data_IF_579092789179
#
_entry.id   IF_579092789179
#
_cell.length_a   1.000
_cell.length_b   1.000
_cell.length_c   1.000
_cell.angle_alpha   90.00
_cell.angle_beta   90.00
_cell.angle_gamma   90.00
#
_symmetry.space_group_name_H-M   'P 1'
#
loop_
_entity.id
_entity.type
_entity.pdbx_description
1 polymer ?
#
# COMPACT_ATOMS: atom_id res chain seq x y z
N UNK A 1 1.88 -7.21 36.90
CA UNK A 1 1.34 -7.97 35.60
C UNK A 1 0.06 -8.38 35.49
N UNK A 2 -0.44 -7.80 34.41
CA UNK A 2 -1.71 -8.35 33.81
C UNK A 2 -1.47 -7.61 32.64
N UNK A 3 -1.00 -8.91 31.46
CA UNK A 3 -1.50 -8.70 30.15
C UNK A 3 -2.94 -8.96 30.23
N UNK A 4 -3.97 -7.07 29.49
CA UNK A 4 -4.71 -7.50 28.42
C UNK A 4 -4.52 -7.40 27.26
N UNK A 5 -5.54 -8.35 26.86
CA UNK A 5 -5.10 -9.08 25.19
C UNK A 5 -5.02 -7.78 24.09
N UNK A 6 -4.33 -8.37 22.91
CA UNK A 6 -3.46 -7.10 22.10
C UNK A 6 -5.14 -6.80 21.44
N UNK A 7 -5.08 -5.39 21.08
CA UNK A 7 -6.26 -4.78 20.41
C UNK A 7 -6.37 -5.32 19.26
N UNK A 8 -7.37 -5.10 18.75
CA UNK A 8 -7.80 -4.81 17.33
C UNK A 8 -6.83 -5.30 16.17
N UNK A 9 -6.96 -6.50 16.04
CA UNK A 9 -6.41 -6.84 14.49
C UNK A 9 -7.73 -7.13 13.58
N UNK A 10 -8.29 -5.77 13.05
CA UNK A 10 -9.22 -6.11 12.57
C UNK A 10 -9.22 -5.75 10.74
N UNK A 11 -9.92 -7.05 9.99
CA UNK A 11 -9.55 -6.86 8.96
C UNK A 11 -9.68 -5.88 7.82
N UNK A 12 -10.17 -4.72 8.08
CA UNK A 12 -10.77 -3.68 7.20
C UNK A 12 -9.90 -3.18 5.94
N UNK A 13 -8.97 -3.56 5.73
CA UNK A 13 -8.00 -3.39 4.30
C UNK A 13 -8.11 -4.12 3.80
N UNK A 14 -8.82 -5.52 3.84
CA UNK A 14 -8.30 -6.74 2.70
C UNK A 14 -9.89 -6.56 1.69
N UNK A 15 -9.80 -6.42 0.46
CA UNK A 15 -10.59 -6.29 -0.42
C UNK A 15 -10.70 -6.90 -1.26
N UNK A 16 -11.59 -7.83 -1.32
CA UNK A 16 -11.81 -9.11 -2.61
C UNK A 16 -11.77 -8.24 -3.89
N UNK A 17 -10.41 -8.51 -4.25
CA UNK A 17 -10.26 -7.78 -5.50
C UNK A 17 -9.84 -9.28 -6.66
N UNK A 18 -10.97 -9.71 -7.68
CA UNK A 18 -11.46 -10.74 -8.40
C UNK A 18 -11.05 -11.97 -7.76
N UNK A 19 -11.90 -11.93 -6.81
CA UNK A 19 -11.83 -13.09 -5.71
C UNK A 19 -10.35 -13.62 -4.93
N UNK A 20 -9.93 -12.38 -4.83
CA UNK A 20 -8.93 -12.03 -3.81
C UNK A 20 -8.56 -11.26 -2.79
N UNK A 21 -8.58 -11.97 -1.48
CA UNK A 21 -8.57 -11.00 -0.34
C UNK A 21 -7.28 -10.07 -0.50
N UNK A 22 -7.27 -9.08 -0.92
CA UNK A 22 -6.06 -7.84 -0.91
C UNK A 22 -5.80 -6.79 -0.65
N UNK A 23 -4.57 -6.75 -0.08
CA UNK A 23 -4.58 -5.22 0.62
C UNK A 23 -4.02 -4.20 -0.24
N UNK A 24 -5.42 -3.13 -0.99
CA UNK A 24 -5.25 -2.18 -2.03
C UNK A 24 -5.24 -0.81 -1.29
N UNK A 25 -4.10 -0.38 -1.83
CA UNK A 25 -4.10 1.14 -1.44
C UNK A 25 -3.98 2.22 -2.81
N UNK A 26 -4.70 3.04 -2.24
CA UNK A 26 -4.68 4.13 -3.67
C UNK A 26 -4.56 5.54 -3.13
N UNK A 27 -3.61 5.98 -4.01
CA UNK A 27 -2.71 7.48 -3.73
C UNK A 27 -3.45 8.50 -4.56
N UNK A 28 -4.77 9.43 -4.67
CA UNK A 28 -5.28 10.21 -5.71
C UNK A 28 -4.40 11.74 -5.31
N UNK A 29 -3.53 11.83 -6.14
CA UNK A 29 -2.62 13.05 -6.00
C UNK A 29 -3.63 14.59 -6.60
N UNK A 30 -4.22 14.23 -7.43
CA UNK A 30 -5.33 15.30 -8.75
C UNK A 30 -5.87 16.24 -7.77
N UNK A 31 -6.53 15.34 -6.64
CA UNK A 31 -7.91 15.84 -6.06
C UNK A 31 -7.60 16.52 -4.99
N UNK A 32 -6.32 16.43 -4.30
CA UNK A 32 -5.73 16.83 -3.07
C UNK A 32 -4.74 18.42 -3.13
N UNK A 33 -4.98 19.04 -1.73
CA UNK A 33 -4.28 20.42 -1.90
C UNK A 33 -2.64 19.82 -1.64
N UNK A 34 -2.47 18.87 -1.14
CA UNK A 34 -1.33 18.26 -0.79
C UNK A 34 -1.02 17.26 -1.88
N UNK A 35 0.49 16.93 -2.88
CA UNK A 35 0.72 15.96 -3.40
C UNK A 35 0.75 14.63 -2.56
N UNK A 36 0.04 13.61 -2.67
CA UNK A 36 -0.27 12.28 -2.22
C UNK A 36 0.29 11.92 -2.85
N UNK A 37 1.07 10.33 -3.14
CA UNK A 37 2.27 9.42 -4.34
C UNK A 37 1.85 8.11 -3.37
N UNK A 38 2.22 7.06 -3.81
CA UNK A 38 2.42 5.72 -3.62
C UNK A 38 3.58 5.59 -2.80
N UNK A 39 4.89 6.37 -2.53
CA UNK A 39 6.09 6.68 -1.48
C UNK A 39 5.66 7.16 -0.30
N UNK A 40 4.51 7.64 -0.19
CA UNK A 40 3.90 8.35 1.27
C UNK A 40 3.28 7.17 1.68
N UNK A 41 2.57 6.46 0.84
CA UNK A 41 1.73 5.39 1.37
C UNK A 41 2.72 4.37 1.95
N UNK A 42 3.51 4.05 1.35
CA UNK A 42 5.26 2.76 1.54
C UNK A 42 5.61 3.20 2.92
N UNK A 43 5.81 4.59 3.28
CA UNK A 43 6.09 4.91 4.07
C UNK A 43 5.58 4.94 5.56
N UNK A 44 4.57 5.23 5.35
CA UNK A 44 2.99 5.20 6.60
C UNK A 44 3.04 3.60 6.60
N UNK A 45 2.96 3.05 5.93
CA UNK A 45 3.05 1.68 6.20
C UNK A 45 3.87 0.48 6.48
N UNK A 46 5.02 1.46 6.87
CA UNK A 46 6.55 0.48 6.51
C UNK A 46 6.56 -0.70 7.17
N UNK A 47 6.38 -0.32 8.77
CA UNK A 47 6.19 -1.80 10.11
C UNK A 47 5.43 -2.63 9.13
N UNK A 48 4.09 -2.39 8.29
CA UNK A 48 3.25 -3.59 8.37
C UNK A 48 3.85 -4.15 6.91
N UNK A 49 4.43 -3.56 6.12
CA UNK A 49 5.41 -3.66 4.89
C UNK A 49 6.07 -4.69 5.04
N UNK A 50 7.04 -4.51 6.26
CA UNK A 50 8.33 -5.68 6.56
C UNK A 50 7.98 -6.18 7.15
N UNK A 51 6.54 -6.61 7.59
CA UNK A 51 6.06 -7.96 8.27
C UNK A 51 5.59 -8.86 7.22
N UNK A 52 4.79 -8.05 6.40
CA UNK A 52 4.05 -9.05 5.39
C UNK A 52 4.84 -9.25 4.40
N UNK A 53 6.46 -8.07 3.86
CA UNK A 53 7.32 -8.63 2.84
C UNK A 53 8.62 -8.78 3.31
N UNK A 54 8.91 -10.09 4.05
CA UNK A 54 10.36 -10.50 4.44
C UNK A 54 11.64 -10.11 3.12
N UNK A 55 12.40 -10.11 3.78
CA UNK A 55 13.87 -10.04 3.19
C UNK A 55 13.96 -11.07 1.99
N UNK A 56 13.76 -10.13 0.75
CA UNK A 56 13.81 -11.20 -0.47
C UNK A 56 12.53 -11.62 -1.42
N UNK A 57 11.31 -11.01 -0.95
CA UNK A 57 10.08 -10.93 -1.43
C UNK A 57 10.44 -10.06 -2.43
N UNK A 58 10.03 -10.46 -3.62
CA UNK A 58 9.67 -9.79 -5.27
C UNK A 58 9.03 -8.48 -5.00
N UNK A 59 9.45 -7.49 -5.20
CA UNK A 59 8.53 -5.96 -5.51
C UNK A 59 8.43 -5.74 -7.13
N UNK A 60 7.40 -5.64 -7.41
CA UNK A 60 6.93 -5.37 -9.19
C UNK A 60 6.63 -3.76 -8.76
N UNK A 61 7.49 -2.85 -9.91
CA UNK A 61 6.88 -1.32 -10.20
C UNK A 61 6.85 -1.57 -11.38
N UNK A 62 5.84 -0.99 -11.59
CA UNK A 62 5.20 -0.61 -13.28
C UNK A 62 4.72 1.45 -12.74
N UNK A 63 5.54 1.66 -14.30
CA UNK A 63 5.08 2.92 -14.29
C UNK A 63 4.62 3.40 -15.79
N UNK A 64 3.88 4.51 -15.34
CA UNK A 64 3.25 4.49 -17.08
C UNK A 64 4.33 5.65 -17.71
N UNK A 65 5.08 5.27 -18.69
CA UNK A 65 5.71 5.39 -20.07
C UNK A 65 4.49 6.55 -20.45
N UNK A 66 4.96 7.64 -20.21
CA UNK A 66 4.05 8.57 -21.24
C UNK A 66 5.14 8.41 -22.84
N UNK A 67 4.45 7.32 -23.58
CA UNK A 67 5.08 7.60 -25.31
C UNK A 67 4.54 8.90 -25.71
N UNK A 68 4.09 9.99 -25.33
CA UNK A 68 3.94 10.87 -25.78
C UNK A 68 5.33 11.97 -26.39
N UNK A 69 6.11 11.24 -26.86
CA UNK A 69 7.17 11.49 -27.50
C UNK A 69 7.67 11.15 -28.83
N UNK A 70 6.78 12.08 -30.16
CA UNK A 70 7.53 12.11 -31.32
C UNK A 70 6.54 13.59 -32.12
N UNK A 71 7.63 14.01 -32.58
CA UNK A 71 7.65 15.46 -33.17
C UNK A 71 6.45 15.86 -33.88
#
# INVERSE_FOLDING_TARGET
>A
MRRGAAGDDQPEDRVDWAGLPVNLDLAFSPQQRDKVYTQHLMRKRGTQLRRWLPAGSPRCVCEQSNDDERP
#
